data_IF_919701621442
#
_entry.id   IF_919701621442
#
_cell.length_a   1.000
_cell.length_b   1.000
_cell.length_c   1.000
_cell.angle_alpha   90.00
_cell.angle_beta   90.00
_cell.angle_gamma   90.00
#
_symmetry.space_group_name_H-M   'P 1'
#
loop_
_entity.id
_entity.type
_entity.pdbx_description
1 polymer ?
#
# COMPACT_ATOMS: atom_id res chain seq x y z
N UNK A 1 -53.01 58.04 39.92
CA UNK A 1 -51.68 57.57 40.55
C UNK A 1 -50.73 57.49 39.28
N UNK A 2 -50.36 58.26 38.34
CA UNK A 2 -49.75 58.13 37.50
C UNK A 2 -48.23 58.68 38.52
N UNK A 3 -47.64 57.63 37.90
CA UNK A 3 -45.99 57.52 38.14
C UNK A 3 -45.00 58.39 37.74
N UNK A 4 -44.76 59.61 38.59
CA UNK A 4 -44.00 60.88 37.59
C UNK A 4 -42.49 60.24 37.81
N UNK A 5 -41.97 59.37 37.13
CA UNK A 5 -40.51 58.73 37.00
C UNK A 5 -39.64 60.18 36.99
N UNK A 6 -38.81 60.32 37.94
CA UNK A 6 -37.93 60.76 38.17
C UNK A 6 -36.53 61.67 36.79
N UNK A 7 -36.46 62.83 36.96
CA UNK A 7 -35.56 63.13 36.10
C UNK A 7 -34.56 62.40 36.03
N UNK A 8 -33.93 62.05 37.24
CA UNK A 8 -32.61 60.73 37.53
C UNK A 8 -32.62 59.29 36.48
N UNK A 9 -33.88 58.84 36.74
CA UNK A 9 -33.90 57.53 36.31
C UNK A 9 -34.16 58.15 34.57
N UNK A 10 -34.28 58.75 33.74
CA UNK A 10 -34.73 58.83 32.82
C UNK A 10 -33.20 59.01 31.86
N UNK A 11 -32.24 60.16 33.25
CA UNK A 11 -31.26 60.26 32.81
C UNK A 11 -30.99 58.75 32.54
N UNK A 12 -30.53 58.14 33.68
CA UNK A 12 -29.88 56.77 33.73
C UNK A 12 -30.06 55.99 32.62
N UNK A 13 -31.33 55.70 32.35
CA UNK A 13 -32.18 54.91 31.40
C UNK A 13 -31.38 55.92 30.09
N UNK A 14 -30.97 57.29 29.52
CA UNK A 14 -30.86 57.70 28.52
C UNK A 14 -29.13 57.55 28.32
N UNK A 15 -28.65 57.56 29.12
CA UNK A 15 -27.35 57.42 29.54
C UNK A 15 -26.76 56.09 28.88
N UNK A 16 -27.40 54.85 29.82
CA UNK A 16 -27.29 53.45 30.20
C UNK A 16 -27.38 53.35 28.19
N UNK A 17 -28.15 53.60 27.85
CA UNK A 17 -28.83 53.37 26.14
C UNK A 17 -27.95 53.83 25.67
N UNK A 18 -27.27 54.86 25.56
CA UNK A 18 -26.00 55.91 24.86
C UNK A 18 -24.46 54.43 25.15
N UNK A 19 -24.60 54.27 26.04
CA UNK A 19 -23.55 53.41 26.63
C UNK A 19 -23.25 52.47 26.14
N UNK A 20 -24.10 51.59 26.13
CA UNK A 20 -24.86 50.49 25.18
C UNK A 20 -24.65 50.52 23.35
N UNK A 21 -25.06 51.23 22.99
CA UNK A 21 -24.98 51.49 21.94
C UNK A 21 -23.40 52.13 21.29
N UNK A 22 -22.37 52.59 22.00
CA UNK A 22 -21.42 53.11 21.96
C UNK A 22 -20.62 51.63 22.10
N UNK A 23 -20.87 50.82 23.39
CA UNK A 23 -20.09 49.61 23.35
C UNK A 23 -20.65 48.88 22.06
N UNK A 24 -21.53 48.94 21.59
CA UNK A 24 -21.61 47.96 20.11
C UNK A 24 -21.62 48.08 19.51
N UNK A 25 -22.06 49.39 18.89
CA UNK A 25 -21.02 49.81 17.48
C UNK A 25 -19.60 50.03 17.51
N UNK A 26 -18.85 50.22 18.93
CA UNK A 26 -17.10 49.49 18.96
C UNK A 26 -16.93 48.21 18.71
N UNK A 27 -17.68 47.50 19.30
CA UNK A 27 -17.34 45.74 19.10
C UNK A 27 -17.82 45.45 17.60
N UNK A 28 -18.90 45.95 16.86
CA UNK A 28 -19.03 46.09 15.50
C UNK A 28 -18.09 46.33 14.49
N UNK A 29 -17.18 47.97 14.97
CA UNK A 29 -16.00 48.03 14.52
C UNK A 29 -14.86 47.34 14.63
N UNK A 30 -14.77 47.04 15.53
CA UNK A 30 -13.49 45.85 16.00
C UNK A 30 -13.50 44.75 15.05
N UNK A 31 -15.23 43.79 15.31
CA UNK A 31 -15.14 42.96 14.41
C UNK A 31 -15.05 43.27 12.63
N UNK A 32 -15.28 44.08 12.28
CA UNK A 32 -14.76 44.39 10.79
C UNK A 32 -13.82 45.12 10.74
N UNK A 33 -12.69 45.57 11.92
CA UNK A 33 -11.55 45.83 11.92
C UNK A 33 -10.49 44.57 11.64
N UNK A 34 -11.27 43.27 12.40
CA UNK A 34 -10.41 42.10 12.07
C UNK A 34 -11.00 40.78 10.63
N UNK A 35 -11.94 41.57 9.95
CA UNK A 35 -12.34 41.04 8.72
C UNK A 35 -11.13 41.11 7.54
N UNK A 36 -10.40 42.70 7.26
CA UNK A 36 -8.74 42.42 6.59
C UNK A 36 -8.19 41.57 6.71
N UNK A 37 -7.61 41.77 8.04
CA UNK A 37 -6.44 40.75 8.52
C UNK A 37 -6.77 39.64 8.20
N UNK A 38 -7.84 38.80 8.73
CA UNK A 38 -8.12 37.46 8.42
C UNK A 38 -8.80 36.99 7.05
N UNK A 39 -9.33 37.81 6.05
CA UNK A 39 -9.37 37.72 4.81
C UNK A 39 -7.56 37.38 4.20
N UNK A 40 -6.87 38.43 4.58
CA UNK A 40 -5.65 38.31 4.15
C UNK A 40 -4.43 37.26 4.33
N UNK A 41 -4.77 37.04 5.53
CA UNK A 41 -4.15 35.79 6.28
C UNK A 41 -5.03 34.39 5.21
N UNK A 42 -5.91 34.46 5.16
CA UNK A 42 -7.09 33.06 4.37
C UNK A 42 -6.51 32.69 3.14
N UNK A 43 -6.50 34.27 2.15
CA UNK A 43 -6.18 33.98 1.00
C UNK A 43 -4.69 33.97 0.41
N UNK A 44 -4.01 34.47 1.08
CA UNK A 44 -2.08 34.08 1.30
C UNK A 44 -2.09 32.72 1.57
N UNK A 45 -2.96 31.91 2.54
CA UNK A 45 -2.58 30.24 3.24
C UNK A 45 -2.69 29.61 2.11
N UNK A 46 -4.20 29.96 1.57
CA UNK A 46 -4.68 29.28 0.56
C UNK A 46 -4.02 29.16 -0.82
N UNK A 47 -3.15 30.60 -1.77
CA UNK A 47 -2.22 30.47 -2.21
C UNK A 47 -1.67 29.25 -1.89
N UNK A 48 -0.33 29.51 -1.01
CA UNK A 48 0.90 28.99 -0.11
C UNK A 48 -0.17 27.17 -0.06
N UNK A 49 -1.19 26.51 0.38
CA UNK A 49 -1.33 25.78 0.34
C UNK A 49 -1.76 24.69 -1.06
N UNK A 50 -2.45 25.83 -1.66
CA UNK A 50 -2.66 25.14 -3.05
C UNK A 50 -0.96 24.93 -3.76
N UNK A 51 -0.06 25.55 -3.46
CA UNK A 51 1.61 25.17 -4.09
C UNK A 51 2.01 24.24 -3.77
N UNK A 52 2.06 23.93 -2.34
CA UNK A 52 2.29 23.08 -1.42
C UNK A 52 1.53 21.69 -1.69
N UNK A 53 0.38 21.47 -2.40
CA UNK A 53 -0.43 20.10 -2.64
C UNK A 53 -0.10 19.73 -3.91
N UNK A 54 0.32 20.85 -4.65
CA UNK A 54 0.83 20.78 -5.99
C UNK A 54 2.33 20.37 -6.21
N UNK A 55 3.38 20.43 -5.28
CA UNK A 55 4.35 20.45 -5.54
C UNK A 55 4.25 18.61 -4.33
N UNK A 56 3.74 18.39 -3.40
CA UNK A 56 3.73 17.12 -2.59
C UNK A 56 2.86 15.96 -3.32
N UNK A 57 1.76 16.46 -4.09
CA UNK A 57 1.05 15.51 -5.35
C UNK A 57 2.10 14.95 -6.73
N UNK A 58 3.03 16.00 -6.78
CA UNK A 58 3.53 15.63 -7.88
C UNK A 58 4.91 14.75 -7.33
N UNK A 59 5.79 14.92 -6.42
CA UNK A 59 6.47 13.72 -5.88
C UNK A 59 5.94 12.69 -5.02
N UNK A 60 4.95 12.83 -4.41
CA UNK A 60 4.26 11.29 -4.35
C UNK A 60 3.82 10.58 -5.51
N UNK A 61 3.64 11.09 -6.17
CA UNK A 61 3.01 10.26 -7.66
C UNK A 61 4.70 9.97 -8.26
N UNK A 62 5.24 10.91 -8.39
CA UNK A 62 6.79 9.99 -9.33
C UNK A 62 7.40 9.54 -8.21
N UNK A 63 7.55 9.65 -6.67
CA UNK A 63 7.98 8.34 -6.19
C UNK A 63 7.80 6.96 -5.84
N UNK A 64 6.03 7.41 -6.02
CA UNK A 64 5.24 5.43 -6.12
C UNK A 64 5.72 4.92 -7.41
N UNK A 65 5.71 5.65 -8.21
CA UNK A 65 5.78 5.08 -10.16
C UNK A 65 7.17 4.51 -9.98
N UNK A 66 8.29 5.16 -9.36
CA UNK A 66 9.33 4.83 -9.10
C UNK A 66 9.75 3.08 -8.03
N UNK A 67 8.99 3.68 -6.77
CA UNK A 67 8.52 1.90 -6.41
C UNK A 67 8.60 0.79 -6.32
N UNK A 68 7.29 1.33 -7.64
CA UNK A 68 6.36 0.01 -7.89
C UNK A 68 7.34 -0.64 -8.81
N UNK A 69 8.24 0.46 -10.34
CA UNK A 69 8.89 -0.07 -10.87
C UNK A 69 10.02 -1.23 -9.75
N UNK A 70 10.63 -0.75 -9.14
CA UNK A 70 11.67 -1.13 -8.23
C UNK A 70 11.15 -2.66 -7.75
N UNK A 71 10.04 -2.66 -7.32
CA UNK A 71 8.98 -4.11 -6.58
C UNK A 71 8.86 -5.09 -7.81
N UNK A 72 8.70 -4.38 -8.93
CA UNK A 72 8.27 -4.94 -10.24
C UNK A 72 10.01 -5.70 -10.79
N UNK A 73 10.64 -4.94 -10.58
CA UNK A 73 12.07 -5.24 -11.18
C UNK A 73 12.81 -6.21 -9.87
N UNK A 74 12.35 -6.24 -8.89
CA UNK A 74 12.37 -7.09 -7.58
C UNK A 74 12.08 -8.68 -8.23
N UNK A 75 11.17 -8.63 -8.38
CA UNK A 75 10.34 -9.85 -8.20
C UNK A 75 10.46 -10.58 -9.70
N UNK A 76 10.50 -9.63 -11.15
CA UNK A 76 11.37 -10.30 -12.12
C UNK A 76 13.21 -10.89 -12.10
N UNK A 77 13.80 -10.26 -11.15
CA UNK A 77 15.16 -10.52 -11.14
C UNK A 77 14.95 -11.90 -9.84
N UNK A 78 14.12 -11.71 -8.92
CA UNK A 78 14.19 -12.89 -8.10
C UNK A 78 13.86 -14.40 -8.47
N UNK A 79 12.89 -14.26 -9.99
CA UNK A 79 12.46 -15.29 -10.54
C UNK A 79 12.90 -15.84 -11.51
N UNK A 80 13.51 -14.77 -12.37
CA UNK A 80 14.71 -14.88 -13.12
C UNK A 80 15.96 -15.48 -12.58
N UNK A 81 16.78 -15.40 -11.74
CA UNK A 81 17.73 -15.64 -10.86
C UNK A 81 17.81 -17.40 -10.62
N UNK A 82 16.46 -17.28 -9.37
CA UNK A 82 16.07 -18.96 -9.12
C UNK A 82 15.86 -19.87 -9.88
N UNK A 83 15.10 -19.64 -11.29
CA UNK A 83 15.11 -20.31 -12.59
C UNK A 83 16.52 -20.46 -13.13
N UNK A 84 17.42 -19.77 -13.04
CA UNK A 84 18.59 -19.83 -13.81
C UNK A 84 19.53 -20.68 -12.87
N UNK A 85 19.24 -21.15 -11.63
CA UNK A 85 20.13 -21.40 -10.33
C UNK A 85 19.56 -22.64 -10.04
N UNK A 86 18.34 -22.64 -10.85
CA UNK A 86 17.64 -24.16 -10.84
C UNK A 86 16.75 -24.45 -9.41
N UNK A 87 16.63 -23.53 -8.61
CA UNK A 87 16.05 -23.44 -7.79
C UNK A 87 14.46 -24.02 -7.41
N UNK A 88 13.46 -24.84 -7.22
CA UNK A 88 12.48 -25.30 -7.19
C UNK A 88 11.13 -24.21 -6.27
N UNK A 89 10.42 -24.02 -6.71
CA UNK A 89 9.45 -22.71 -6.28
C UNK A 89 8.83 -23.34 -4.93
N UNK A 90 7.84 -22.45 -4.59
CA UNK A 90 6.97 -23.13 -3.08
C UNK A 90 5.95 -24.23 -4.01
N UNK A 91 5.71 -25.56 -3.07
CA UNK A 91 4.68 -26.35 -2.99
C UNK A 91 3.70 -26.25 -2.71
N UNK A 92 3.11 -24.46 -2.12
CA UNK A 92 2.20 -24.01 -1.52
C UNK A 92 0.97 -25.00 -1.82
N UNK A 93 0.93 -26.40 -0.48
CA UNK A 93 0.65 -28.01 -0.17
C UNK A 93 -0.63 -27.31 0.09
N UNK A 94 -1.31 -26.37 0.46
CA UNK A 94 -2.68 -25.40 1.18
C UNK A 94 -3.50 -25.76 -0.26
N UNK A 95 -3.23 -25.55 -1.31
CA UNK A 95 -3.58 -24.99 -2.75
C UNK A 95 -3.86 -26.38 -3.67
N UNK A 96 -2.85 -27.74 -3.15
CA UNK A 96 -3.07 -28.78 -3.58
C UNK A 96 -3.91 -29.66 -3.03
N UNK A 97 -4.01 -29.76 -1.56
CA UNK A 97 -5.11 -30.38 -0.68
C UNK A 97 -6.45 -29.87 -1.25
N UNK A 98 -6.62 -28.54 -1.37
CA UNK A 98 -8.00 -27.84 -1.57
C UNK A 98 -8.28 -28.65 -3.33
N UNK A 99 -7.12 -28.40 -4.11
CA UNK A 99 -7.55 -29.02 -5.59
C UNK A 99 -7.84 -30.61 -4.68
N UNK A 100 -6.66 -31.13 -4.58
CA UNK A 100 -7.26 -32.97 -4.06
C UNK A 100 -8.76 -33.11 -3.66
N UNK A 101 -9.26 -32.30 -2.67
CA UNK A 101 -10.57 -32.20 -1.77
C UNK A 101 -11.47 -32.31 -3.33
N UNK A 102 -11.14 -31.56 -4.14
CA UNK A 102 -12.40 -31.12 -5.49
C UNK A 102 -12.25 -32.37 -6.31
N UNK A 103 -11.34 -33.08 -6.46
CA UNK A 103 -11.28 -34.18 -6.96
C UNK A 103 -12.26 -35.66 -7.23
N UNK A 104 -13.04 -35.97 -8.28
CA UNK A 104 -13.84 -37.27 -8.15
C UNK A 104 -13.29 -38.30 -8.60
N UNK A 105 -12.83 -38.42 -9.23
CA UNK A 105 -11.96 -39.62 -9.98
C UNK A 105 -10.72 -40.32 -8.83
N UNK A 106 -10.56 -41.41 -8.22
CA UNK A 106 -9.43 -41.79 -7.52
C UNK A 106 -8.23 -42.09 -8.41
N UNK A 107 -8.35 -42.23 -9.64
CA UNK A 107 -7.12 -42.31 -10.47
C UNK A 107 -6.29 -40.89 -10.78
N UNK A 108 -6.71 -40.16 -10.77
CA UNK A 108 -6.78 -39.07 -10.75
C UNK A 108 -6.09 -38.56 -9.14
N UNK A 109 -6.42 -38.55 -8.51
CA UNK A 109 -5.82 -38.39 -7.00
C UNK A 109 -4.95 -38.96 -7.13
N UNK A 110 -4.57 -40.23 -7.12
CA UNK A 110 -3.75 -40.93 -7.20
C UNK A 110 -2.44 -40.28 -7.35
N UNK A 111 -2.52 -39.88 -9.26
CA UNK A 111 -1.64 -39.49 -9.82
C UNK A 111 -1.08 -38.06 -9.74
N UNK A 112 -2.00 -37.41 -9.04
CA UNK A 112 -1.77 -35.57 -8.62
C UNK A 112 -0.79 -35.46 -7.25
N UNK A 113 -1.24 -37.00 -5.93
CA UNK A 113 -0.32 -37.20 -4.94
C UNK A 113 1.25 -37.78 -5.30
N UNK A 114 1.30 -38.70 -5.92
CA UNK A 114 2.60 -39.20 -7.03
C UNK A 114 3.04 -38.02 -7.91
N UNK A 115 2.73 -36.63 -8.28
CA UNK A 115 3.28 -35.69 -8.75
C UNK A 115 4.01 -35.10 -7.80
N UNK A 116 3.05 -34.66 -6.64
CA UNK A 116 3.60 -33.78 -5.56
C UNK A 116 5.00 -34.51 -4.64
N UNK A 117 4.66 -35.96 -4.79
CA UNK A 117 5.80 -36.67 -3.26
C UNK A 117 7.24 -36.53 -4.87
N UNK A 118 6.83 -36.32 -6.12
CA UNK A 118 7.73 -36.45 -6.70
C UNK A 118 8.61 -34.87 -7.05
N UNK A 119 7.41 -33.90 -6.93
CA UNK A 119 8.04 -32.30 -6.87
C UNK A 119 8.50 -32.31 -5.66
N UNK A 120 8.22 -32.44 -4.34
CA UNK A 120 9.30 -32.40 -2.90
C UNK A 120 10.22 -33.34 -3.12
N UNK A 121 10.87 -34.35 -3.91
CA UNK A 121 11.77 -35.21 -4.06
C UNK A 121 12.70 -34.13 -4.82
N UNK A 122 12.36 -33.65 -5.70
CA UNK A 122 13.10 -33.22 -6.69
C UNK A 122 13.40 -31.53 -5.73
N UNK A 123 12.55 -31.15 -5.64
CA UNK A 123 12.46 -29.96 -4.11
C UNK A 123 13.84 -30.06 -3.48
N UNK A 124 14.10 -31.29 -2.85
CA UNK A 124 14.87 -31.68 -1.46
C UNK A 124 16.58 -31.80 -1.97
N UNK A 125 16.36 -32.35 -3.45
CA UNK A 125 17.46 -32.02 -4.33
C UNK A 125 18.21 -30.94 -4.64
N UNK A 126 17.37 -30.13 -5.06
CA UNK A 126 18.03 -29.04 -6.28
C UNK A 126 18.08 -27.92 -5.10
N UNK A 127 17.35 -27.85 -3.98
CA UNK A 127 17.47 -26.55 -2.32
C UNK A 127 18.12 -26.51 -2.05
N UNK A 128 19.85 -26.38 -2.40
CA UNK A 128 20.74 -26.28 -1.29
C UNK A 128 20.83 -24.68 -0.34
N UNK A 129 21.69 -24.28 0.52
CA UNK A 129 22.01 -23.06 0.72
C UNK A 129 22.34 -22.10 0.01
N UNK A 130 23.45 -23.14 -0.29
CA UNK A 130 24.60 -22.51 -1.29
C UNK A 130 23.76 -21.62 -2.89
N UNK A 131 22.67 -22.69 -3.60
CA UNK A 131 22.18 -22.62 -4.43
C UNK A 131 21.37 -21.20 -4.59
N UNK A 132 20.45 -21.55 -3.40
CA UNK A 132 19.32 -20.35 -3.03
C UNK A 132 20.13 -19.07 -2.55
N UNK A 133 21.17 -19.25 -1.87
CA UNK A 133 22.25 -17.50 -1.98
C UNK A 133 22.71 -17.32 -3.09
N UNK A 134 23.17 -18.19 -3.72
CA UNK A 134 23.56 -17.69 -5.14
C UNK A 134 22.82 -17.09 -6.48
N UNK A 135 21.36 -17.44 -5.88
CA UNK A 135 20.26 -17.16 -6.42
C UNK A 135 19.50 -15.39 -5.94
N UNK A 136 20.30 -15.33 -4.72
CA UNK A 136 19.95 -13.47 -4.17
C UNK A 136 21.24 -13.17 -4.46
N UNK A 137 22.43 -13.68 -4.91
CA UNK A 137 23.29 -12.53 -4.81
C UNK A 137 22.75 -12.31 -6.47
N UNK A 138 22.63 -13.29 -7.72
CA UNK A 138 22.55 -12.93 -8.72
C UNK A 138 21.13 -11.90 -8.88
N UNK A 139 20.06 -12.38 -8.20
CA UNK A 139 18.89 -11.15 -8.16
C UNK A 139 18.87 -9.64 -7.90
N UNK A 140 20.12 -9.90 -6.51
CA UNK A 140 20.89 -8.42 -6.37
C UNK A 140 21.24 -7.62 -7.66
N UNK A 141 22.12 -8.29 -8.35
CA UNK A 141 23.01 -7.95 -9.57
C UNK A 141 21.74 -7.73 -10.33
N UNK A 142 20.85 -8.13 -10.81
CA UNK A 142 20.17 -7.75 -11.50
C UNK A 142 18.84 -6.95 -11.24
N UNK A 143 18.84 -6.45 -10.12
CA UNK A 143 18.26 -5.85 -9.26
C UNK A 143 18.55 -4.21 -9.77
N UNK A 144 19.85 -4.26 -9.38
CA UNK A 144 20.74 -3.23 -9.71
C UNK A 144 20.88 -3.10 -11.21
N UNK A 145 21.15 -3.71 -11.76
CA UNK A 145 20.77 -3.30 -13.45
C UNK A 145 19.70 -3.21 -13.80
N UNK A 146 18.21 -3.43 -13.19
CA UNK A 146 17.32 -3.22 -14.05
C UNK A 146 16.85 -1.64 -13.23
N UNK A 147 17.24 -1.16 -12.15
CA UNK A 147 17.29 0.05 -12.06
C UNK A 147 17.73 1.20 -12.48
N UNK A 148 19.13 0.99 -12.62
CA UNK A 148 19.80 1.78 -13.46
C UNK A 148 19.06 2.72 -14.51
N UNK A 149 18.27 1.61 -15.76
CA UNK A 149 17.74 1.94 -16.35
C UNK A 149 16.57 3.20 -16.28
N UNK A 150 16.45 3.75 -14.78
CA UNK A 150 15.59 4.57 -14.39
C UNK A 150 16.77 6.24 -14.68
N UNK A 151 17.38 5.73 -14.77
CA UNK A 151 18.70 6.65 -15.19
C UNK A 151 18.68 7.54 -16.68
N UNK A 152 17.56 6.90 -17.59
CA UNK A 152 17.72 6.81 -19.20
C UNK A 152 15.78 7.18 -19.31
N UNK A 153 15.53 7.42 -17.98
CA UNK A 153 14.04 8.18 -18.37
C UNK A 153 14.71 9.64 -17.82
N UNK A 154 14.37 10.82 -19.14
CA UNK A 154 14.45 11.96 -19.24
C UNK A 154 12.64 12.72 -18.66
N UNK A 155 12.73 13.83 -18.33
CA UNK A 155 12.09 14.95 -18.30
C UNK A 155 11.77 15.38 -19.95
N UNK A 156 10.56 15.15 -19.71
CA UNK A 156 9.83 15.88 -21.13
C UNK A 156 9.52 17.36 -21.52
N UNK A 157 9.84 18.03 -22.42
CA UNK A 157 9.81 19.17 -22.89
C UNK A 157 8.97 20.20 -22.03
N UNK A 158 8.81 21.07 -20.96
CA UNK A 158 7.41 21.46 -20.70
C UNK A 158 6.77 22.04 -21.33
N UNK A 159 5.37 22.53 -20.42
CA UNK A 159 4.42 23.18 -21.47
C UNK A 159 4.55 24.52 -21.64
N UNK A 160 4.79 25.00 -22.62
CA UNK A 160 5.22 26.87 -23.06
C UNK A 160 3.86 27.32 -22.43
N UNK A 161 4.34 28.01 -21.52
CA UNK A 161 3.30 29.60 -21.20
C UNK A 161 3.24 30.54 -22.38
N UNK A 162 1.56 30.90 -22.02
CA UNK A 162 1.45 31.83 -22.65
C UNK A 162 1.60 33.40 -22.79
N UNK A 163 2.72 33.89 -24.06
CA UNK A 163 3.11 34.89 -23.82
C UNK A 163 2.85 36.05 -23.32
N UNK A 164 1.50 36.16 -23.11
CA UNK A 164 0.77 37.58 -22.43
C UNK A 164 0.75 37.53 -21.01
N UNK A 165 1.41 36.10 -20.28
CA UNK A 165 1.70 36.16 -18.68
C UNK A 165 3.17 36.28 -18.83
N UNK A 166 3.87 36.78 -19.11
CA UNK A 166 5.57 36.73 -19.14
C UNK A 166 5.49 38.05 -19.21
N UNK A 167 5.21 38.98 -19.95
CA UNK A 167 5.72 39.92 -20.65
C UNK A 167 6.40 41.25 -18.88
N UNK A 168 5.23 41.13 -17.96
CA UNK A 168 5.56 42.39 -16.82
C UNK A 168 5.91 41.84 -15.48
N UNK A 169 5.41 40.76 -15.51
CA UNK A 169 5.88 39.76 -13.82
C UNK A 169 7.36 39.20 -13.91
N UNK A 170 7.77 38.77 -14.75
CA UNK A 170 9.37 38.04 -14.69
C UNK A 170 10.21 39.19 -14.50
N UNK A 171 9.99 40.18 -14.95
CA UNK A 171 10.97 41.44 -15.19
C UNK A 171 11.33 41.61 -13.94
N UNK A 172 10.36 41.41 -12.98
CA UNK A 172 9.90 42.35 -11.68
C UNK A 172 10.63 41.11 -11.06
N UNK A 173 10.16 39.79 -10.72
CA UNK A 173 11.16 38.41 -10.46
C UNK A 173 12.45 38.31 -10.25
N UNK A 174 13.21 38.73 -11.47
CA UNK A 174 14.33 38.78 -11.72
C UNK A 174 15.66 39.39 -10.90
N UNK A 175 14.36 40.63 -10.66
CA UNK A 175 15.46 41.64 -10.02
C UNK A 175 15.32 40.49 -7.91
N UNK A 176 14.36 39.91 -7.53
CA UNK A 176 14.70 39.17 -6.28
C UNK A 176 15.17 37.71 -6.07
N UNK A 177 15.74 37.47 -6.89
CA UNK A 177 16.07 36.28 -7.34
C UNK A 177 17.06 35.96 -6.83
N UNK A 178 17.45 36.19 -5.50
CA UNK A 178 18.59 34.84 -4.57
C UNK A 178 17.39 34.03 -3.78
N UNK A 179 15.88 34.00 -3.92
CA UNK A 179 15.55 33.07 -2.82
C UNK A 179 14.93 31.88 -3.95
N UNK A 180 15.57 30.85 -3.25
CA UNK A 180 15.34 29.46 -3.29
C UNK A 180 14.13 29.41 -2.64
N UNK A 181 12.95 29.83 -1.97
CA UNK A 181 12.13 29.62 -1.06
C UNK A 181 10.79 30.57 -2.79
N UNK A 182 10.12 29.34 -2.82
CA UNK A 182 8.87 29.97 -3.43
C UNK A 182 7.24 30.23 -2.81
N UNK A 183 7.71 29.78 -1.42
CA UNK A 183 6.59 30.49 -0.43
C UNK A 183 7.26 31.79 -0.01
N UNK A 184 8.38 32.34 0.04
CA UNK A 184 8.43 33.40 0.14
C UNK A 184 8.48 34.60 -0.84
N UNK A 185 9.04 33.97 -2.25
CA UNK A 185 8.42 34.34 -3.29
C UNK A 185 6.93 34.72 -3.66
N UNK A 186 5.96 33.97 -3.07
CA UNK A 186 4.68 33.87 -3.37
C UNK A 186 4.05 35.26 -2.45
N UNK A 187 4.71 35.73 -0.86
CA UNK A 187 4.33 35.68 0.20
C UNK A 187 4.68 37.58 -0.45
N UNK A 188 6.29 38.05 -0.56
CA UNK A 188 6.72 38.83 -1.38
C UNK A 188 5.84 39.80 -2.71
N UNK A 189 5.22 38.80 -3.27
CA UNK A 189 4.08 39.12 -4.70
C UNK A 189 3.14 39.98 -3.81
N UNK A 190 2.39 38.91 -3.32
CA UNK A 190 1.25 39.01 -2.23
C UNK A 190 1.29 40.58 -1.78
N UNK A 191 2.90 40.39 -0.41
CA UNK A 191 2.60 42.09 0.16
C UNK A 191 2.69 43.40 -0.62
N UNK A 192 3.69 42.83 -2.48
CA UNK A 192 3.77 44.12 -2.63
C UNK A 192 2.55 44.57 -3.53
N UNK A 193 1.53 43.70 -3.90
CA UNK A 193 0.33 43.91 -4.45
C UNK A 193 -0.54 44.21 -3.23
N UNK A 194 -0.77 44.49 -2.07
CA UNK A 194 -1.39 45.29 -0.96
C UNK A 194 -1.14 46.44 -1.49
N UNK A 195 0.16 46.85 -1.26
CA UNK A 195 1.43 48.04 -0.70
C UNK A 195 0.77 49.18 -2.10
N UNK A 196 0.98 48.33 -3.71
CA UNK A 196 0.57 48.75 -4.44
C UNK A 196 -0.96 49.95 -4.58
N UNK A 197 -1.96 48.82 -3.78
CA UNK A 197 -3.28 49.16 -4.01
C UNK A 197 -3.63 50.00 -2.98
N UNK A 198 -3.15 50.19 -1.46
CA UNK A 198 -3.65 50.67 -0.53
C UNK A 198 -2.98 52.41 -0.45
N UNK A 199 -2.99 53.10 -1.42
CA UNK A 199 -2.28 54.53 -1.38
C UNK A 199 -3.74 55.39 -1.84
N UNK A 200 -4.80 54.94 -1.93
CA UNK A 200 -5.94 55.82 -2.60
C UNK A 200 -7.25 55.96 -1.49
N UNK A 201 -6.53 56.62 -0.73
CA UNK A 201 -8.06 57.46 0.28
C UNK A 201 -8.41 57.86 1.59
N UNK A 202 -7.31 58.42 2.01
CA UNK A 202 -6.80 59.05 3.32
C UNK A 202 -6.97 60.97 3.56
N UNK A 203 -8.09 61.22 2.56
CA UNK A 203 -8.52 62.68 2.78
C UNK A 203 -9.87 62.90 2.64
N UNK A 204 -10.44 62.89 3.96
CA UNK A 204 -11.32 63.45 4.25
C UNK A 204 -12.98 63.24 3.90
N UNK A 205 -13.84 62.34 4.97
CA UNK A 205 -14.94 62.47 4.58
C UNK A 205 -15.81 62.41 6.57
N UNK A 206 -15.88 64.03 6.99
CA UNK A 206 -16.69 63.68 8.35
C UNK A 206 -17.94 64.03 8.05
N UNK A 207 -19.15 62.88 8.31
CA UNK A 207 -20.52 62.65 8.14
C UNK A 207 -20.97 62.17 9.13
N UNK A 208 -22.15 62.18 9.97
CA UNK A 208 -22.53 61.24 10.48
C UNK A 208 -23.74 60.79 9.95
N UNK A 209 -24.07 59.13 9.65
CA UNK A 209 -25.22 58.29 9.38
C UNK A 209 -24.82 58.34 7.89
N UNK A 210 -23.76 58.63 7.37
CA UNK A 210 -23.44 58.15 5.83
C UNK A 210 -22.17 57.44 5.84
N UNK A 211 -21.77 57.29 7.42
CA UNK A 211 -20.51 56.55 7.16
C UNK A 211 -20.32 55.29 7.56
N UNK A 212 -21.40 54.44 7.11
CA UNK A 212 -21.60 53.15 7.60
C UNK A 212 -21.23 52.55 6.35
N UNK A 213 -22.22 52.97 5.40
CA UNK A 213 -22.36 52.80 3.77
C UNK A 213 -21.08 52.75 3.40
N UNK A 214 -20.41 54.39 3.69
CA UNK A 214 -19.03 54.46 3.40
C UNK A 214 -18.10 53.17 3.70
N UNK A 215 -17.88 53.20 5.17
CA UNK A 215 -17.02 51.93 5.84
C UNK A 215 -17.44 50.44 4.88
N UNK A 216 -18.49 50.16 4.48
CA UNK A 216 -19.06 49.22 4.20
C UNK A 216 -18.47 48.67 2.33
N UNK A 217 -18.24 49.76 2.07
CA UNK A 217 -17.80 49.98 0.80
C UNK A 217 -16.38 49.93 0.37
N UNK A 218 -15.75 50.80 1.78
CA UNK A 218 -14.09 50.93 2.07
C UNK A 218 -13.86 49.21 2.30
N UNK A 219 -14.54 48.72 2.94
CA UNK A 219 -14.32 47.25 3.52
C UNK A 219 -14.61 46.34 2.02
N UNK A 220 -15.06 46.57 1.60
CA UNK A 220 -15.58 45.66 0.56
C UNK A 220 -14.25 45.87 -0.87
N UNK A 221 -14.19 46.92 -1.22
CA UNK A 221 -12.43 47.18 -1.61
C UNK A 221 -11.43 47.17 -1.05
N UNK A 222 -11.35 46.73 -0.02
CA UNK A 222 -10.07 46.43 0.38
C UNK A 222 -10.02 44.53 0.61
N UNK A 223 -11.45 43.96 0.61
CA UNK A 223 -11.37 42.63 0.52
C UNK A 223 -11.33 42.30 -1.61
N UNK A 224 -11.59 43.19 -2.48
CA UNK A 224 -11.17 43.24 -3.34
C UNK A 224 -10.15 43.01 -3.64
N UNK A 225 -9.17 43.55 -3.32
CA UNK A 225 -7.75 44.37 -3.69
C UNK A 225 -7.25 43.43 -2.99
N UNK A 226 -7.08 42.58 -1.68
CA UNK A 226 -6.75 41.45 -0.63
C UNK A 226 -7.24 39.93 -1.78
N UNK A 227 -8.51 40.22 -2.54
CA UNK A 227 -8.63 38.67 -3.56
C UNK A 227 -7.61 39.10 -4.81
N UNK A 228 -7.55 40.07 -5.34
CA UNK A 228 -6.72 40.45 -6.39
C UNK A 228 -5.61 40.04 -6.47
N UNK A 229 -4.83 40.30 -4.99
CA UNK A 229 -3.08 40.05 -4.76
C UNK A 229 -3.07 39.15 -4.56
N UNK A 230 -3.92 38.12 -4.29
CA UNK A 230 -3.67 36.72 -3.71
C UNK A 230 -4.15 36.04 -5.55
N UNK A 231 -5.15 36.65 -6.11
CA UNK A 231 -4.78 36.11 -7.65
C UNK A 231 -3.47 36.59 -8.26
N UNK A 232 -2.73 37.48 -8.26
CA UNK A 232 -1.59 37.85 -9.14
C UNK A 232 -0.42 37.02 -8.25
N UNK A 233 -0.32 36.66 -6.87
CA UNK A 233 0.28 35.67 -6.22
C UNK A 233 0.33 34.12 -7.01
N UNK A 234 -1.13 33.77 -7.38
CA UNK A 234 -1.55 32.52 -7.51
C UNK A 234 -0.90 32.73 -9.42
N UNK A 235 -1.01 33.21 -9.97
CA UNK A 235 -0.13 33.89 -11.94
C UNK A 235 0.93 33.81 -11.54
N UNK A 236 1.59 34.59 -10.87
CA UNK A 236 3.49 34.83 -10.57
C UNK A 236 4.04 33.36 -10.07
N UNK A 237 3.15 32.55 -9.26
CA UNK A 237 3.88 30.88 -8.55
C UNK A 237 3.47 30.20 -9.86
N UNK A 238 2.82 30.39 -10.94
CA UNK A 238 2.63 29.45 -12.15
C UNK A 238 3.64 29.73 -13.31
N UNK A 239 3.98 31.47 -13.10
CA UNK A 239 4.94 31.56 -14.28
C UNK A 239 5.86 31.21 -13.61
N UNK A 240 6.65 31.35 -12.47
CA UNK A 240 7.66 30.31 -11.83
C UNK A 240 7.75 28.93 -11.55
N UNK A 241 6.70 28.52 -11.44
CA UNK A 241 7.03 26.86 -11.56
C UNK A 241 7.15 26.36 -13.86
N UNK A 242 6.71 27.11 -14.29
CA UNK A 242 6.86 27.09 -15.86
C UNK A 242 8.45 27.35 -16.04
N UNK A 243 9.47 27.95 -15.70
CA UNK A 243 10.38 28.13 -15.20
C UNK A 243 11.20 26.82 -14.82
N UNK A 244 10.84 27.36 -13.85
CA UNK A 244 11.57 25.62 -12.96
C UNK A 244 11.41 24.41 -13.74
N UNK A 245 9.97 24.02 -14.40
CA UNK A 245 9.63 23.17 -15.22
C UNK A 245 10.43 23.30 -16.48
N UNK A 246 10.49 24.21 -17.37
CA UNK A 246 11.83 24.64 -18.24
C UNK A 246 12.97 24.19 -18.30
N UNK A 247 13.56 24.51 -17.04
CA UNK A 247 15.22 24.61 -16.71
C UNK A 247 15.36 22.74 -16.08
N UNK A 248 14.21 21.95 -15.78
CA UNK A 248 14.40 20.61 -15.46
C UNK A 248 14.27 19.79 -16.88
N UNK A 249 13.74 20.58 -17.49
CA UNK A 249 13.33 19.41 -18.96
C UNK A 249 14.83 18.81 -19.41
N UNK A 250 14.72 17.68 -19.85
CA UNK A 250 16.09 17.07 -20.21
C UNK A 250 16.41 16.03 -19.32
N UNK A 251 16.36 16.68 -17.98
CA UNK A 251 17.10 16.08 -16.86
C UNK A 251 16.83 14.60 -16.28
N UNK A 252 17.64 14.02 -16.16
CA UNK A 252 17.74 12.46 -15.90
C UNK A 252 17.49 12.33 -14.23
N UNK A 253 17.22 11.17 -13.13
CA UNK A 253 17.63 10.58 -12.14
C UNK A 253 18.58 9.92 -11.84
N UNK A 254 19.45 10.89 -11.53
CA UNK A 254 20.49 10.17 -10.53
C UNK A 254 20.28 9.73 -9.21
N UNK A 255 21.19 8.44 -8.87
CA UNK A 255 20.71 8.38 -7.45
C UNK A 255 21.81 8.58 -6.30
N UNK A 256 21.58 8.80 -5.22
CA UNK A 256 22.13 9.31 -4.53
C UNK A 256 23.30 8.52 -4.15
N UNK A 257 23.58 6.87 -4.04
CA UNK A 257 24.46 6.06 -3.83
C UNK A 257 23.49 5.19 -4.06
N UNK A 258 23.96 4.10 -4.92
CA UNK A 258 23.65 2.76 -4.58
C UNK A 258 24.15 1.55 -3.66
N UNK A 259 23.15 0.84 -3.14
CA UNK A 259 24.08 -0.25 -2.37
C UNK A 259 25.33 -1.12 -3.05
N UNK A 260 26.22 -1.13 -2.10
CA UNK A 260 27.27 -2.42 -2.84
C UNK A 260 27.02 -3.71 -2.81
N UNK A 261 26.19 -4.79 -4.02
CA UNK A 261 25.87 -6.00 -3.43
C UNK A 261 25.12 -6.42 -1.85
N UNK A 262 24.29 -7.27 -2.58
CA UNK A 262 23.31 -8.01 -1.21
C UNK A 262 24.33 -9.13 -0.86
N UNK A 263 24.48 -9.41 0.41
CA UNK A 263 24.95 -10.37 1.34
C UNK A 263 23.79 -11.01 1.50
N UNK A 264 22.80 -12.36 1.26
CA UNK A 264 21.76 -12.54 2.45
C UNK A 264 22.22 -13.93 2.73
N UNK A 265 22.35 -14.09 4.12
CA UNK A 265 22.32 -15.04 4.79
C UNK A 265 21.65 -16.56 4.24
N UNK A 266 22.01 -17.76 4.27
CA UNK A 266 21.15 -18.51 4.21
C UNK A 266 21.65 -19.80 4.89
N UNK A 267 20.88 -20.60 5.41
CA UNK A 267 21.15 -20.97 6.64
C UNK A 267 19.91 -22.74 6.27
N UNK A 268 20.78 -24.15 6.52
CA UNK A 268 19.87 -24.97 6.15
C UNK A 268 19.47 -25.54 7.49
N UNK A 269 18.51 -25.28 7.63
CA UNK A 269 17.37 -25.56 8.86
C UNK A 269 17.05 -26.55 9.18
N UNK A 270 16.95 -27.92 8.43
CA UNK A 270 16.70 -28.98 9.26
C UNK A 270 17.92 -30.09 7.93
N UNK A 271 18.34 -30.91 8.86
CA UNK A 271 19.28 -31.96 8.40
C UNK A 271 18.83 -33.07 6.97
N UNK A 272 19.77 -32.53 5.70
CA UNK A 272 19.24 -33.52 4.91
C UNK A 272 19.09 -34.91 4.90
N UNK A 273 19.31 -35.29 5.35
CA UNK A 273 19.45 -36.82 5.78
C UNK A 273 18.10 -37.39 6.14
N UNK A 274 17.57 -36.51 7.34
CA UNK A 274 16.66 -36.97 8.29
C UNK A 274 15.30 -36.74 7.22
N UNK A 275 15.41 -35.61 6.62
CA UNK A 275 14.57 -35.50 5.71
C UNK A 275 14.18 -36.11 4.08
N UNK A 276 15.06 -36.73 4.02
CA UNK A 276 15.17 -37.70 2.70
C UNK A 276 15.05 -38.87 3.74
N UNK A 277 14.82 -39.12 4.80
CA UNK A 277 14.55 -40.88 5.39
C UNK A 277 12.96 -40.26 6.06
N UNK A 278 12.61 -39.28 5.98
CA UNK A 278 11.00 -38.80 5.95
C UNK A 278 10.28 -39.02 4.60
N UNK A 279 10.89 -38.65 3.71
CA UNK A 279 10.38 -38.86 2.36
C UNK A 279 10.53 -39.96 2.06
N UNK A 280 11.58 -40.50 2.29
CA UNK A 280 11.35 -42.45 1.96
C UNK A 280 10.32 -43.39 2.87
N UNK A 281 9.63 -42.79 4.36
CA UNK A 281 9.14 -42.89 4.77
C UNK A 281 7.62 -42.68 4.40
N UNK A 282 7.58 -41.58 4.09
CA UNK A 282 6.05 -41.11 3.26
C UNK A 282 5.70 -41.50 2.15
N UNK A 283 7.01 -41.73 1.39
CA UNK A 283 6.68 -42.93 -0.09
C UNK A 283 6.33 -44.59 0.87
N UNK A 284 6.27 -44.96 1.68
CA UNK A 284 5.87 -46.45 2.03
C UNK A 284 4.82 -46.30 2.66
N UNK A 285 4.47 -45.29 3.33
CA UNK A 285 2.67 -45.00 3.82
C UNK A 285 2.01 -44.61 2.58
N UNK A 286 2.54 -44.07 1.35
CA UNK A 286 1.43 -43.93 0.11
C UNK A 286 1.41 -44.93 -0.45
N UNK A 287 2.13 -45.85 -0.38
CA UNK A 287 1.64 -47.61 -1.13
C UNK A 287 0.75 -48.17 -0.44
N UNK A 288 0.87 -48.25 0.94
CA UNK A 288 -0.27 -48.55 1.94
C UNK A 288 -1.68 -47.74 1.56
N UNK A 289 -1.56 -46.17 1.70
CA UNK A 289 -2.47 -45.50 1.09
C UNK A 289 -3.01 -45.71 0.12
N UNK A 290 -2.85 -45.53 -1.20
CA UNK A 290 -2.95 -45.93 -2.54
C UNK A 290 -3.78 -47.02 -2.44
N UNK A 291 -3.57 -48.29 -1.90
CA UNK A 291 -4.12 -49.82 -1.71
C UNK A 291 -5.31 -49.08 -0.72
N UNK A 292 -5.57 -48.87 0.04
CA UNK A 292 -6.56 -48.60 0.94
C UNK A 292 -7.31 -47.50 0.13
N UNK A 293 -7.20 -46.59 -1.30
CA UNK A 293 -7.85 -45.86 -1.64
C UNK A 293 -8.33 -46.93 -2.90
N UNK A 294 -7.70 -47.52 -3.62
CA UNK A 294 -7.95 -48.59 -4.84
C UNK A 294 -9.17 -49.31 -4.11
N UNK A 295 -8.90 -50.30 -2.84
CA UNK A 295 -9.93 -51.23 -1.95
C UNK A 295 -11.14 -50.25 -1.60
N UNK A 296 -11.09 -49.38 -1.14
CA UNK A 296 -12.27 -48.72 -0.22
C UNK A 296 -12.60 -47.56 -1.36
N UNK A 297 -12.26 -47.21 -2.29
CA UNK A 297 -12.61 -45.85 -2.83
C UNK A 297 -12.04 -44.38 -2.36
N UNK A 298 -12.60 -43.52 -3.26
CA UNK A 298 -12.54 -41.92 -2.85
C UNK A 298 -13.09 -41.64 -1.46
N UNK A 299 -13.88 -42.37 -1.02
CA UNK A 299 -14.75 -41.77 0.46
C UNK A 299 -13.70 -42.69 1.80
N UNK A 300 -12.44 -43.47 1.46
CA UNK A 300 -11.53 -43.68 2.41
C UNK A 300 -10.61 -42.59 2.00
N UNK A 301 -10.02 -41.95 0.75
CA UNK A 301 -8.72 -40.93 0.40
C UNK A 301 -8.72 -40.14 1.67
N UNK A 302 -9.24 -39.35 2.46
CA UNK A 302 -9.39 -38.34 3.29
C UNK A 302 -9.92 -39.27 4.79
N UNK A 303 -8.94 -38.28 5.77
CA UNK A 303 -8.35 -38.60 7.22
C UNK A 303 -10.41 -38.71 7.99
N UNK A 304 -10.67 -39.07 9.39
CA UNK A 304 -11.74 -38.76 9.68
C UNK A 304 -11.73 -37.08 10.51
N UNK A 305 -12.73 -36.45 9.64
CA UNK A 305 -13.11 -35.06 10.04
C UNK A 305 -12.28 -34.40 8.73
N UNK A 306 -12.13 -34.77 7.58
CA UNK A 306 -11.97 -33.95 6.21
C UNK A 306 -13.52 -33.53 5.70
N UNK A 307 -13.11 -32.35 4.88
CA UNK A 307 -14.20 -31.99 4.04
C UNK A 307 -15.25 -32.39 3.18
N UNK A 308 -14.28 -33.41 2.82
CA UNK A 308 -14.49 -34.02 1.63
C UNK A 308 -15.72 -34.96 1.75
N UNK A 309 -16.80 -34.82 0.83
CA UNK A 309 -18.01 -35.65 0.38
C UNK A 309 -19.28 -35.08 1.73
N UNK A 310 -18.67 -33.37 2.31
CA UNK A 310 -20.17 -32.87 2.91
C UNK A 310 -20.81 -32.04 2.34
N UNK A 311 -22.14 -32.16 2.08
CA UNK A 311 -23.02 -31.55 1.48
C UNK A 311 -23.31 -30.52 2.15
N UNK A 312 -23.07 -29.08 2.03
CA UNK A 312 -23.76 -27.93 2.19
C UNK A 312 -24.91 -27.29 2.77
N UNK A 313 -25.86 -27.65 3.26
CA UNK A 313 -27.48 -27.17 2.99
C UNK A 313 -28.02 -26.91 4.18
N UNK A 314 -27.21 -25.47 5.32
CA UNK A 314 -27.54 -24.67 5.83
C UNK A 314 -27.21 -22.89 5.23
N UNK A 315 -28.35 -22.15 4.56
CA UNK A 315 -27.92 -20.74 4.72
C UNK A 315 -28.17 -20.40 5.84
N UNK A 316 -27.52 -19.27 6.71
CA UNK A 316 -27.24 -18.96 7.46
C UNK A 316 -28.99 -17.74 8.15
N UNK A 317 -29.16 -18.28 9.46
CA UNK A 317 -30.27 -16.84 9.98
C UNK A 317 -29.88 -15.38 9.96
N UNK A 318 -30.69 -14.91 9.16
CA UNK A 318 -30.17 -13.48 9.34
C UNK A 318 -31.89 -12.61 9.87
N UNK A 319 -31.64 -12.14 10.91
CA UNK A 319 -33.08 -11.08 11.65
C UNK A 319 -33.24 -9.75 10.97
N UNK A 320 -34.07 -9.98 10.43
CA UNK A 320 -34.76 -8.71 9.68
C UNK A 320 -35.56 -7.92 10.63
N UNK A 321 -35.13 -7.09 11.64
CA UNK A 321 -35.67 -6.20 11.96
C UNK A 321 -37.11 -5.33 11.43
N UNK A 322 -37.17 -5.29 10.17
CA UNK A 322 -38.08 -4.76 9.48
C UNK A 322 -39.54 -5.55 9.30
N UNK A 323 -39.37 -7.15 9.36
CA UNK A 323 -40.77 -7.77 9.10
C UNK A 323 -40.70 -8.17 11.32
N UNK A 324 -39.86 -8.29 12.00
CA UNK A 324 -39.83 -8.93 13.29
C UNK A 324 -40.31 -10.01 13.47
N UNK A 325 -39.94 -11.26 12.59
CA UNK A 325 -40.46 -12.23 12.51
C UNK A 325 -38.79 -13.11 12.02
N UNK A 326 -38.39 -14.68 12.48
CA UNK A 326 -37.28 -15.46 11.49
C UNK A 326 -38.01 -15.74 10.51
N UNK A 327 -37.37 -15.11 9.33
CA UNK A 327 -37.78 -15.51 8.32
C UNK A 327 -36.42 -16.90 7.69
N UNK A 328 -37.37 -17.99 7.25
CA UNK A 328 -37.07 -19.07 7.04
C UNK A 328 -36.48 -18.88 5.56
N UNK A 329 -35.26 -19.17 4.90
CA UNK A 329 -34.63 -18.87 4.06
C UNK A 329 -33.69 -20.54 3.83
N UNK A 330 -33.81 -21.37 3.46
CA UNK A 330 -33.36 -22.24 3.15
C UNK A 330 -33.84 -23.75 3.27
N UNK A 331 -34.63 -24.51 2.93
CA UNK A 331 -34.51 -25.97 2.83
C UNK A 331 -33.10 -26.57 2.52
N UNK A 332 -32.45 -27.78 3.11
CA UNK A 332 -31.28 -28.94 2.93
C UNK A 332 -31.76 -29.36 1.50
N UNK A 333 -31.05 -28.62 0.64
CA UNK A 333 -31.05 -28.97 -1.28
C UNK A 333 -30.61 -30.26 -1.46
N UNK A 334 -29.60 -30.69 -0.43
CA UNK A 334 -28.61 -31.65 -0.75
C UNK A 334 -27.86 -32.23 -2.27
N UNK A 335 -27.99 -31.24 -2.62
CA UNK A 335 -27.48 -31.07 -4.17
C UNK A 335 -26.12 -29.81 -4.11
N UNK A 336 -26.38 -28.42 -3.21
CA UNK A 336 -25.31 -27.17 -3.21
C UNK A 336 -23.86 -28.25 -2.59
N UNK A 337 -22.79 -28.31 -3.38
CA UNK A 337 -21.28 -28.61 -2.67
C UNK A 337 -21.16 -27.56 -1.84
N UNK A 338 -20.46 -28.10 -0.39
CA UNK A 338 -20.20 -27.32 0.53
C UNK A 338 -18.51 -26.72 -0.83
N UNK A 339 -18.40 -25.13 -0.90
CA UNK A 339 -17.49 -24.16 -1.33
C UNK A 339 -16.43 -24.41 -0.60
N UNK A 340 -15.52 -25.50 -1.21
CA UNK A 340 -13.86 -25.81 -0.64
C UNK A 340 -13.22 -24.72 -0.96
N UNK A 341 -12.31 -23.89 0.05
CA UNK A 341 -11.93 -22.59 0.39
C UNK A 341 -10.66 -23.01 -1.07
N UNK A 342 -10.51 -21.37 -1.42
CA UNK A 342 -9.28 -21.88 -2.47
C UNK A 342 -7.59 -22.28 -1.63
N UNK A 343 -7.80 -22.30 -0.54
CA UNK A 343 -6.75 -22.92 0.65
C UNK A 343 -7.35 -23.39 1.81
N UNK A 344 -7.02 -24.75 1.81
CA UNK A 344 -7.47 -25.52 3.12
C UNK A 344 -6.02 -25.97 3.65
N UNK A 345 -5.88 -26.06 4.52
CA UNK A 345 -4.79 -27.35 5.40
C UNK A 345 -5.04 -28.25 5.59
N UNK A 346 -4.22 -29.15 5.78
CA UNK A 346 -4.48 -30.67 6.20
C UNK A 346 -4.76 -30.92 7.40
N UNK A 347 -5.87 -31.17 7.46
CA UNK A 347 -6.12 -31.27 9.42
C UNK A 347 -4.88 -32.31 10.17
N UNK A 348 -5.33 -31.61 11.23
CA UNK A 348 -4.62 -32.46 12.68
C UNK A 348 -4.98 -33.75 12.43
N UNK A 349 -4.75 -34.61 12.21
CA UNK A 349 -5.16 -35.56 12.12
C UNK A 349 -4.47 -37.00 13.22
N UNK A 350 -3.60 -36.19 13.98
CA UNK A 350 -3.02 -37.52 14.93
C UNK A 350 -2.81 -36.62 16.02
N UNK A 351 -2.71 -36.41 17.24
CA UNK A 351 -2.02 -35.71 18.51
C UNK A 351 -1.09 -35.55 18.00
N UNK A 352 -0.62 -33.83 17.70
CA UNK A 352 0.84 -33.47 17.82
C UNK A 352 1.24 -32.77 19.20
N UNK A 353 2.55 -32.57 19.50
CA UNK A 353 3.12 -31.91 20.69
C UNK A 353 2.04 -30.17 20.60
N UNK A 354 1.76 -29.63 21.99
CA UNK A 354 1.81 -28.55 21.93
C UNK A 354 2.37 -27.43 21.91
N UNK A 355 3.37 -27.34 20.95
CA UNK A 355 4.38 -27.01 20.52
C UNK A 355 3.94 -26.37 19.24
N UNK A 356 4.93 -24.90 19.28
CA UNK A 356 4.47 -23.93 17.58
C UNK A 356 4.87 -24.94 16.20
N UNK A 357 4.48 -25.63 16.01
CA UNK A 357 4.35 -26.65 15.03
C UNK A 357 5.04 -27.90 14.63
N UNK A 358 3.67 -28.18 15.93
CA UNK A 358 3.68 -29.94 16.65
C UNK A 358 5.12 -30.57 16.82
N UNK A 359 5.39 -31.61 16.66
CA UNK A 359 6.50 -32.71 16.30
C UNK A 359 7.69 -31.70 15.76
N UNK A 360 8.92 -32.28 16.36
CA UNK A 360 10.36 -32.50 15.63
C UNK A 360 10.39 -33.12 14.87
N UNK A 361 11.35 -32.73 13.46
CA UNK A 361 11.30 -33.86 12.78
C UNK A 361 12.10 -35.38 13.14
N UNK A 362 12.87 -35.22 13.99
CA UNK A 362 13.70 -36.47 14.67
C UNK A 362 12.02 -37.40 15.27
N UNK A 363 11.24 -36.56 15.41
CA UNK A 363 9.50 -37.55 16.57
C UNK A 363 8.80 -37.71 15.29
N UNK A 364 8.65 -36.77 14.35
CA UNK A 364 8.16 -37.22 12.99
C UNK A 364 8.66 -38.38 12.28
N UNK A 365 9.87 -38.45 12.12
CA UNK A 365 10.45 -39.85 11.57
C UNK A 365 10.63 -40.94 12.39
N UNK A 366 10.70 -41.15 13.60
CA UNK A 366 10.09 -42.13 14.59
C UNK A 366 9.16 -42.87 14.53
N UNK A 367 8.01 -41.63 14.40
CA UNK A 367 6.32 -41.48 14.54
C UNK A 367 5.62 -42.26 13.05
N UNK A 368 6.61 -41.61 11.96
CA UNK A 368 6.39 -42.58 10.51
C UNK A 368 6.22 -43.98 10.14
N UNK A 369 7.59 -43.98 10.68
CA UNK A 369 8.73 -45.94 11.22
C UNK A 369 7.21 -46.59 11.83
N UNK A 370 7.29 -45.84 12.92
CA UNK A 370 5.61 -47.28 13.60
C UNK A 370 4.54 -47.17 13.08
N UNK A 371 4.11 -45.94 12.69
CA UNK A 371 2.80 -45.93 11.41
C UNK A 371 3.58 -47.08 10.72
N UNK A 372 3.90 -47.30 9.62
CA UNK A 372 4.48 -48.30 8.79
C UNK A 372 5.27 -49.12 9.15
N UNK A 373 5.08 -49.97 10.38
CA UNK A 373 5.79 -50.60 11.11
C UNK A 373 4.17 -52.07 10.91
N UNK A 374 3.03 -51.46 11.04
CA UNK A 374 2.13 -51.96 11.17
C UNK A 374 0.92 -52.41 10.18
N UNK A 375 0.83 -53.31 9.61
CA UNK A 375 0.31 -54.43 8.20
C UNK A 375 -1.20 -53.87 8.12
N UNK A 376 -1.19 -53.67 6.87
CA UNK A 376 -2.62 -52.92 6.55
C UNK A 376 -3.22 -54.66 5.42
N UNK A 377 -4.38 -54.97 6.54
CA UNK A 377 -4.83 -56.56 6.48
C UNK A 377 -5.67 -56.34 5.03
N UNK A 378 -6.11 -55.19 4.38
CA UNK A 378 -7.03 -55.24 3.27
C UNK A 378 -8.33 -54.88 3.82
N UNK A 379 -9.36 -55.51 2.39
CA UNK A 379 -10.68 -54.59 3.19
C UNK A 379 -11.20 -55.35 4.12
N UNK A 380 -10.57 -56.91 5.10
CA UNK A 380 -10.75 -56.78 6.22
C UNK A 380 -9.83 -56.44 7.79
N UNK A 381 -8.63 -55.12 7.00
CA UNK A 381 -8.53 -53.73 8.14
C UNK A 381 -9.18 -53.56 9.36
N UNK A 382 -9.28 -53.78 10.26
CA UNK A 382 -10.32 -53.10 11.61
C UNK A 382 -10.22 -51.43 11.57
N UNK A 383 -9.27 -51.15 11.23
CA UNK A 383 -9.20 -49.51 11.09
C UNK A 383 -8.24 -49.17 9.92
N UNK A 384 -8.85 -49.15 8.58
CA UNK A 384 -7.84 -48.42 7.29
C UNK A 384 -7.97 -47.07 7.89
N UNK A 385 -8.73 -46.67 8.57
CA UNK A 385 -8.28 -44.58 8.42
C UNK A 385 -7.55 -44.53 9.08
N UNK A 386 -6.65 -45.07 10.06
CA UNK A 386 -5.55 -44.99 10.39
C UNK A 386 -4.07 -45.03 9.60
N UNK A 387 -3.89 -45.71 8.43
CA UNK A 387 -3.35 -45.63 7.03
C UNK A 387 -3.29 -44.42 6.56
N UNK A 388 -4.67 -44.02 6.51
CA UNK A 388 -4.78 -42.96 5.84
C UNK A 388 -4.45 -41.25 6.33
N UNK A 389 -4.94 -41.50 7.77
CA UNK A 389 -4.53 -40.28 8.38
C UNK A 389 -2.43 -40.53 8.65
N UNK A 390 -2.16 -41.60 9.00
CA UNK A 390 -0.90 -42.04 8.53
C UNK A 390 0.12 -41.44 7.60
N UNK A 391 -0.84 -41.15 6.57
CA UNK A 391 -0.38 -40.57 5.50
C UNK A 391 -0.32 -39.21 4.80
N UNK A 392 -1.60 -38.75 5.38
CA UNK A 392 -1.81 -37.29 5.63
C UNK A 392 -1.21 -36.98 6.45
N UNK A 393 -0.57 -37.25 7.73
CA UNK A 393 0.42 -36.59 8.78
C UNK A 393 1.54 -36.61 7.93
N UNK A 394 2.14 -37.57 7.52
CA UNK A 394 3.32 -37.41 7.21
C UNK A 394 3.67 -36.42 5.69
N UNK A 395 2.56 -36.43 5.18
CA UNK A 395 2.49 -35.42 4.09
C UNK A 395 2.76 -34.26 5.08
N UNK A 396 2.08 -33.87 5.18
CA UNK A 396 1.65 -32.45 5.55
C UNK A 396 3.11 -31.90 6.60
N UNK A 397 3.49 -32.93 7.24
CA UNK A 397 5.04 -32.59 8.12
C UNK A 397 6.12 -32.45 7.29
N UNK A 398 6.38 -33.15 5.87
CA UNK A 398 7.23 -33.36 4.85
C UNK A 398 7.15 -31.88 4.34
N UNK A 399 6.05 -31.40 3.85
CA UNK A 399 5.86 -29.96 3.40
C UNK A 399 6.29 -29.01 4.17
N UNK A 400 6.01 -29.09 5.83
CA UNK A 400 6.45 -28.09 6.46
C UNK A 400 7.90 -28.02 6.50
N UNK A 401 8.31 -29.57 6.52
CA UNK A 401 9.90 -29.11 7.02
C UNK A 401 10.56 -29.09 5.32
N UNK A 402 10.33 -29.24 4.41
CA UNK A 402 10.73 -28.92 2.83
C UNK A 402 10.51 -27.59 2.32
N UNK A 403 9.63 -26.80 2.86
CA UNK A 403 10.08 -25.12 2.87
C UNK A 403 10.38 -24.85 3.93
N UNK A 404 10.65 -24.56 5.23
CA UNK A 404 11.88 -24.59 5.82
C UNK A 404 13.45 -24.79 5.65
N UNK A 405 13.60 -26.27 4.71
CA UNK A 405 14.56 -26.38 4.93
C UNK A 405 15.83 -25.90 4.83
N UNK A 406 15.42 -24.61 3.92
CA UNK A 406 16.70 -23.19 3.80
C UNK A 406 15.87 -22.25 4.35
N UNK A 407 16.29 -21.85 5.43
CA UNK A 407 16.17 -20.39 5.83
C UNK A 407 17.01 -19.39 5.02
N UNK A 408 15.99 -18.07 4.60
CA UNK A 408 16.78 -17.42 4.12
C UNK A 408 16.57 -15.90 5.48
N UNK A 409 17.59 -15.23 5.04
CA UNK A 409 17.20 -13.94 5.85
C UNK A 409 16.74 -13.15 5.20
N UNK A 410 15.50 -13.08 4.84
CA UNK A 410 14.48 -12.21 4.18
C UNK A 410 14.67 -10.80 4.59
N UNK A 411 14.98 -10.38 6.06
CA UNK A 411 15.32 -9.31 6.34
C UNK A 411 16.61 -8.45 5.83
N UNK A 412 17.72 -9.08 5.37
CA UNK A 412 18.65 -8.81 4.74
C UNK A 412 18.16 -8.23 3.39
N UNK A 413 17.35 -9.11 2.59
CA UNK A 413 16.84 -8.78 1.23
C UNK A 413 15.99 -7.47 1.35
N UNK A 414 14.95 -7.35 1.96
CA UNK A 414 14.16 -6.58 1.99
C UNK A 414 14.53 -4.97 2.82
N UNK A 415 15.97 -5.21 3.28
CA UNK A 415 16.78 -3.50 3.93
C UNK A 415 17.47 -3.40 2.52
N UNK A 416 17.97 -4.11 1.78
CA UNK A 416 18.47 -4.16 0.58
C UNK A 416 17.80 -3.36 -0.82
N UNK A 417 16.82 -3.66 -0.47
CA UNK A 417 15.71 -3.15 -1.61
C UNK A 417 15.08 -2.13 -1.26
N UNK A 418 14.88 -1.92 0.22
CA UNK A 418 14.40 -0.57 0.78
C UNK A 418 15.92 0.41 0.80
N UNK A 419 16.97 -0.05 0.52
CA UNK A 419 18.18 0.94 0.16
C UNK A 419 17.89 1.33 -1.03
N UNK A 420 17.37 0.75 -1.89
CA UNK A 420 17.88 0.56 -3.46
C UNK A 420 16.57 1.71 -3.64
N UNK A 421 15.26 1.50 -2.74
CA UNK A 421 14.18 2.75 -3.67
C UNK A 421 14.30 3.62 -2.84
N UNK A 422 15.11 4.09 -1.19
CA UNK A 422 15.33 5.16 -0.77
C UNK A 422 16.63 6.11 -1.95
N UNK A 423 17.46 5.24 -2.42
CA UNK A 423 18.32 6.06 -3.09
C UNK A 423 17.58 6.87 -4.20
N UNK A 424 16.34 6.49 -4.63
CA UNK A 424 15.75 6.95 -5.65
C UNK A 424 14.86 7.75 -5.08
N UNK A 425 13.72 7.77 -3.80
CA UNK A 425 12.93 8.54 -3.42
C UNK A 425 13.10 10.16 -3.48
N UNK A 426 14.61 10.71 -2.77
CA UNK A 426 14.70 12.09 -2.52
C UNK A 426 15.07 12.20 -3.98
N UNK A 427 15.99 12.48 -4.71
CA UNK A 427 16.40 12.42 -6.05
C UNK A 427 15.16 13.32 -6.82
N UNK A 428 14.31 11.93 -6.93
CA UNK A 428 12.75 12.25 -8.09
C UNK A 428 11.89 12.83 -7.35
N UNK A 429 12.06 12.95 -5.77
CA UNK A 429 10.96 13.59 -5.43
C UNK A 429 11.50 15.28 -5.16
N UNK A 430 12.91 15.85 -5.06
CA UNK A 430 13.40 16.93 -5.66
C UNK A 430 13.35 17.25 -6.97
N UNK A 431 13.68 16.29 -7.81
CA UNK A 431 12.99 16.84 -9.55
C UNK A 431 11.72 16.90 -9.61
N UNK A 432 10.68 16.17 -9.38
CA UNK A 432 9.34 15.91 -8.96
C UNK A 432 8.08 17.53 -8.91
N UNK A 433 9.25 18.16 -7.75
CA UNK A 433 8.45 19.25 -7.40
C UNK A 433 8.75 20.54 -8.30
N UNK A 434 10.07 20.31 -9.35
CA UNK A 434 10.46 21.38 -10.12
C UNK A 434 9.40 20.84 -11.37
N UNK A 435 8.56 19.71 -11.96
CA UNK A 435 8.15 19.34 -12.93
C UNK A 435 6.50 19.67 -12.81
N UNK A 436 6.50 20.68 -13.61
CA UNK A 436 4.98 20.79 -14.55
C UNK A 436 3.78 19.26 -14.66
N UNK A 437 2.56 19.63 -14.45
CA UNK A 437 1.61 18.35 -14.22
C UNK A 437 1.64 17.14 -15.47
N UNK A 438 2.38 18.19 -16.58
CA UNK A 438 2.58 17.14 -17.96
C UNK A 438 3.31 16.36 -18.14
N UNK A 439 4.65 17.00 -17.31
CA UNK A 439 5.88 16.70 -17.18
C UNK A 439 5.87 15.25 -16.26
N UNK A 440 5.29 15.53 -14.77
CA UNK A 440 4.74 14.53 -13.89
C UNK A 440 4.28 13.01 -14.76
N UNK A 441 3.18 13.60 -15.00
CA UNK A 441 2.56 12.41 -15.93
C UNK A 441 3.10 11.79 -17.43
N UNK A 442 3.85 12.67 -17.60
CA UNK A 442 4.82 11.80 -18.75
C UNK A 442 5.75 10.94 -17.83
N UNK A 443 6.40 11.81 -17.18
CA UNK A 443 7.46 10.60 -16.12
C UNK A 443 7.04 9.42 -15.90
N UNK A 444 5.90 9.72 -14.98
CA UNK A 444 5.08 8.40 -14.88
C UNK A 444 4.87 7.21 -15.41
N UNK A 445 4.65 7.44 -16.71
CA UNK A 445 3.99 6.88 -17.91
C UNK A 445 5.37 5.87 -18.55
N UNK A 446 6.03 7.02 -18.65
CA UNK A 446 7.31 6.72 -18.91
C UNK A 446 8.15 5.51 -18.17
N UNK A 447 7.72 5.79 -17.08
CA UNK A 447 8.57 4.54 -15.97
C UNK A 447 7.66 3.81 -15.87
N UNK A 448 6.46 3.61 -16.12
CA UNK A 448 5.22 2.35 -16.23
C UNK A 448 5.54 1.64 -16.99
N UNK A 449 5.78 1.96 -18.52
CA UNK A 449 6.57 1.39 -19.73
C UNK A 449 7.46 0.53 -19.62
N UNK A 450 8.53 1.45 -18.76
CA UNK A 450 10.09 0.45 -18.33
C UNK A 450 9.73 -0.74 -17.70
N UNK A 451 8.93 -0.65 -16.34
CA UNK A 451 8.40 -1.98 -15.86
C UNK A 451 7.21 -2.68 -16.45
N UNK A 452 7.12 -2.26 -18.14
CA UNK A 452 6.03 -3.39 -18.84
C UNK A 452 6.65 -4.50 -19.80
N UNK A 453 8.23 -4.33 -19.45
CA UNK A 453 8.73 -5.44 -20.02
C UNK A 453 9.60 -6.44 -19.22
N UNK A 454 9.28 -6.02 -18.01
CA UNK A 454 10.01 -7.00 -16.78
C UNK A 454 8.82 -7.89 -16.41
#
# INVERSE_FOLDING_TARGET
MADERSVGELLDELFGFESVTKRQTALEQYDRGELVPKARSRELLGVLRGVETAERAARESAVRAVDTYVRRVEGAALARARKQAGVVGPLKMERRYAAFLRMEDKAELLTRLEQTLSFIEVKLRANTADRVCAAYDAAGALVLQGVARLSDVRVVDAVPLDADLLCTQLEQLRCAADATDLAGMITATFESELSATGSQGADGFTGDFAGDVAGDVALERELTNVRGAAQRARLAAQAYRAERAARVAGSTVEPVSLPESVCVACETACDAGELSELLAQVKKSFETYRRVVIDGGLFCAFGTGSPHGICSGLSYFDYDSRLDEDVLVGEYDGATRHDVRREVPIPELVDEASAEGGDSLEVTVARMREFNGRRYDGVLDEDPARHVNAFWYGLKKLSQYCETAVRVDERAWDCFIDKVQYAYDEPVGRLATQMDDKQVAAFVAAVEVLGADE
#
